data_IF_384729417028
#
_entry.id   IF_384729417028
#
_cell.length_a   1.000
_cell.length_b   1.000
_cell.length_c   1.000
_cell.angle_alpha   90.00
_cell.angle_beta   90.00
_cell.angle_gamma   90.00
#
_symmetry.space_group_name_H-M   'P 1'
#
loop_
_entity.id
_entity.type
_entity.pdbx_description
1 polymer ?
#
# COMPACT_ATOMS: atom_id res chain seq x y z
N UNK A 1 2.67 -20.32 5.02
CA UNK A 1 1.95 -18.97 4.90
C UNK A 1 2.81 -18.18 4.34
N UNK A 2 2.83 -17.32 3.77
CA UNK A 2 3.44 -16.21 3.03
C UNK A 2 3.65 -15.02 4.73
N UNK A 3 5.10 -15.33 5.32
CA UNK A 3 4.67 -14.46 6.48
C UNK A 3 4.69 -12.54 6.09
N UNK A 4 4.44 -11.62 4.97
CA UNK A 4 4.31 -11.06 4.32
C UNK A 4 2.58 -10.65 4.49
N UNK A 5 1.81 -11.91 4.12
CA UNK A 5 0.08 -11.64 4.00
C UNK A 5 -0.11 -11.25 5.18
N UNK A 6 0.79 -12.20 6.27
CA UNK A 6 0.48 -12.17 7.85
C UNK A 6 0.09 -10.42 8.34
N UNK A 7 1.73 -9.96 7.53
CA UNK A 7 2.03 -8.20 8.26
C UNK A 7 1.14 -7.39 7.70
N UNK A 8 0.69 -8.22 6.48
CA UNK A 8 -0.31 -6.90 5.51
C UNK A 8 -1.68 -6.51 6.31
N UNK A 9 -2.28 -8.41 6.65
CA UNK A 9 -3.54 -8.68 7.46
C UNK A 9 -3.58 -7.55 9.03
N UNK A 10 -2.64 -7.78 9.39
CA UNK A 10 -2.24 -6.77 10.37
C UNK A 10 -2.44 -5.71 10.49
N UNK A 11 -1.83 -4.92 9.43
CA UNK A 11 -1.30 -3.65 8.79
C UNK A 11 -3.22 -3.04 8.42
N UNK A 12 -3.85 -4.01 7.71
CA UNK A 12 -5.47 -4.10 7.78
C UNK A 12 -6.28 -3.56 8.82
N UNK A 13 -6.07 -4.55 9.84
CA UNK A 13 -6.76 -4.96 10.80
C UNK A 13 -6.30 -3.57 11.75
N UNK A 14 -6.02 -2.56 11.96
CA UNK A 14 -5.43 -1.70 12.25
C UNK A 14 -6.73 -0.45 12.14
N UNK A 15 -7.02 -0.49 10.94
CA UNK A 15 -7.83 0.34 10.51
C UNK A 15 -9.41 -0.23 9.67
N UNK A 16 -9.67 -1.40 10.00
CA UNK A 16 -10.77 -1.90 9.43
C UNK A 16 -11.26 -3.36 10.24
N UNK A 17 -12.34 -3.73 10.26
CA UNK A 17 -13.04 -4.79 11.06
C UNK A 17 -13.00 -6.16 9.46
N UNK A 18 -12.33 -7.17 9.88
CA UNK A 18 -12.86 -8.44 8.70
C UNK A 18 -13.83 -9.11 9.63
N UNK A 19 -14.68 -9.64 8.80
CA UNK A 19 -15.85 -10.44 8.91
C UNK A 19 -16.31 -11.46 8.32
N UNK A 20 -16.58 -12.93 8.44
CA UNK A 20 -17.24 -14.17 7.05
C UNK A 20 -18.57 -13.30 6.32
N UNK A 21 -17.87 -12.87 5.08
CA UNK A 21 -19.58 -13.06 4.33
C UNK A 21 -19.89 -13.86 3.40
N UNK A 22 -19.44 -14.84 2.94
CA UNK A 22 -19.87 -16.24 2.39
C UNK A 22 -18.67 -16.94 2.52
N UNK A 23 -18.96 -18.27 1.96
CA UNK A 23 -18.18 -19.50 1.84
C UNK A 23 -16.20 -18.99 1.23
N UNK A 24 -16.53 -17.62 -0.12
CA UNK A 24 -15.72 -17.19 -0.35
C UNK A 24 -14.89 -15.86 -0.12
N UNK A 25 -15.81 -15.36 0.54
CA UNK A 25 -15.40 -13.82 0.82
C UNK A 25 -15.82 -13.81 2.59
N UNK A 26 -14.60 -12.32 2.90
CA UNK A 26 -14.63 -12.26 3.71
C UNK A 26 -14.59 -10.51 3.23
N UNK A 27 -15.45 -9.84 4.36
CA UNK A 27 -15.34 -8.55 4.15
C UNK A 27 -15.08 -7.92 4.88
N UNK A 28 -14.24 -7.01 4.26
CA UNK A 28 -13.06 -5.55 5.64
C UNK A 28 -14.20 -4.64 5.07
N UNK A 29 -13.98 -3.69 6.59
CA UNK A 29 -15.13 -2.47 6.58
C UNK A 29 -13.75 -1.38 7.41
N UNK A 30 -14.08 -0.49 6.90
CA UNK A 30 -13.77 0.66 7.51
C UNK A 30 -14.78 2.18 7.47
N UNK A 31 -15.35 1.89 8.45
CA UNK A 31 -16.46 3.17 8.73
C UNK A 31 -16.45 4.25 8.93
N UNK A 32 -15.05 4.78 9.07
CA UNK A 32 -13.81 6.13 9.47
C UNK A 32 -13.49 6.59 8.27
N UNK A 33 -13.21 5.44 7.04
CA UNK A 33 -12.72 5.82 5.84
C UNK A 33 -13.05 5.49 4.89
N UNK A 34 -14.64 5.28 4.66
CA UNK A 34 -15.79 4.62 3.83
C UNK A 34 -15.29 4.46 2.23
N UNK A 35 -14.49 5.71 1.84
CA UNK A 35 -13.88 6.32 0.61
C UNK A 35 -12.58 5.57 0.39
N UNK A 36 -12.07 4.95 1.32
CA UNK A 36 -10.69 4.05 1.13
C UNK A 36 -11.31 2.59 0.63
N UNK A 37 -11.08 1.96 -0.48
CA UNK A 37 -11.72 1.13 -1.39
C UNK A 37 -10.56 -0.09 -0.86
N UNK A 38 -9.52 0.00 -0.08
CA UNK A 38 -8.26 -1.21 0.06
C UNK A 38 -8.96 -1.92 1.72
N UNK A 39 -9.53 -0.58 1.74
CA UNK A 39 -9.76 -0.95 3.64
C UNK A 39 -11.52 -1.45 3.90
N UNK A 40 -12.62 -0.95 2.45
CA UNK A 40 -13.79 -1.55 2.34
C UNK A 40 -14.07 -2.51 1.25
N UNK A 41 -13.01 -3.43 1.15
CA UNK A 41 -13.13 -4.68 0.08
C UNK A 41 -13.76 -5.72 0.48
N UNK A 42 -13.79 -7.02 -0.27
CA UNK A 42 -14.06 -8.15 -0.11
C UNK A 42 -12.65 -9.20 -0.57
N UNK A 43 -12.45 -9.56 0.44
CA UNK A 43 -11.15 -10.51 0.13
C UNK A 43 -11.76 -11.63 -0.06
N UNK A 44 -11.10 -12.44 -0.97
CA UNK A 44 -11.90 -13.90 -1.81
C UNK A 44 -10.50 -14.80 -1.36
N UNK A 45 -11.32 -16.18 -0.54
CA UNK A 45 -10.57 -17.47 -1.17
C UNK A 45 -11.14 -17.86 -1.94
N UNK A 46 -10.37 -18.73 -3.07
CA UNK A 46 -10.67 -19.35 -4.10
C UNK A 46 -11.86 -18.50 -4.61
N UNK A 47 -12.48 -19.02 -5.70
CA UNK A 47 -13.21 -18.89 -6.52
C UNK A 47 -14.26 -18.25 -6.38
N UNK A 48 -14.98 -17.01 -6.06
CA UNK A 48 -16.30 -16.07 -5.78
C UNK A 48 -17.71 -16.99 -6.65
N UNK A 49 -18.69 -16.99 -6.22
CA UNK A 49 -19.34 -17.46 -7.53
C UNK A 49 -19.94 -16.17 -7.64
N UNK A 50 -20.65 -16.06 -8.90
CA UNK A 50 -21.73 -14.70 -9.23
C UNK A 50 -22.80 -14.51 -8.27
N UNK A 51 -22.93 -15.88 -7.71
CA UNK A 51 -24.29 -15.35 -6.55
C UNK A 51 -23.69 -14.49 -5.14
N UNK A 52 -22.05 -15.01 -4.49
CA UNK A 52 -21.75 -14.55 -3.86
C UNK A 52 -21.34 -13.00 -4.33
N UNK A 53 -20.64 -12.58 -5.53
CA UNK A 53 -20.39 -11.48 -6.27
C UNK A 53 -22.05 -10.47 -6.14
N UNK A 54 -23.13 -10.75 -6.77
CA UNK A 54 -24.09 -10.38 -6.29
C UNK A 54 -24.54 -9.65 -4.97
N UNK A 55 -24.31 -10.96 -3.81
CA UNK A 55 -24.43 -10.59 -2.59
C UNK A 55 -23.61 -9.44 -2.13
N UNK A 56 -22.84 -9.38 -2.58
CA UNK A 56 -21.56 -8.42 -2.15
C UNK A 56 -21.66 -6.89 -2.83
N UNK A 57 -22.13 -7.25 -4.08
CA UNK A 57 -22.95 -6.03 -4.57
C UNK A 57 -24.04 -5.17 -4.21
N UNK A 58 -25.04 -5.91 -3.66
CA UNK A 58 -26.14 -5.88 -3.12
C UNK A 58 -25.95 -5.17 -1.70
N UNK A 59 -24.95 -5.52 -0.69
CA UNK A 59 -24.23 -5.43 0.51
C UNK A 59 -24.17 -3.71 0.04
N UNK A 60 -22.86 -3.58 -0.91
CA UNK A 60 -22.28 -1.99 -1.24
C UNK A 60 -23.67 -1.18 -1.14
N UNK A 61 -24.31 -1.55 -2.22
CA UNK A 61 -25.50 -0.39 -2.23
C UNK A 61 -26.67 -0.15 -1.10
N UNK A 62 -26.83 -1.33 -0.34
CA UNK A 62 -27.40 -1.07 0.95
C UNK A 62 -26.74 -0.08 1.71
N UNK A 63 -25.66 0.19 1.74
CA UNK A 63 -24.47 0.94 2.39
C UNK A 63 -24.20 2.04 1.37
N UNK A 64 -24.59 2.36 0.53
CA UNK A 64 -24.34 3.37 -0.66
C UNK A 64 -22.84 3.77 -0.74
N UNK A 65 -22.55 2.59 -0.75
CA UNK A 65 -20.89 2.32 -1.33
C UNK A 65 -20.89 2.57 -2.58
N UNK A 66 -20.23 3.65 -3.52
CA UNK A 66 -20.47 3.65 -5.10
C UNK A 66 -19.10 2.69 -5.54
N UNK A 67 -18.33 1.54 -4.67
CA UNK A 67 -17.34 0.46 -5.36
C UNK A 67 -17.94 -0.92 -5.29
N UNK A 68 -17.51 -1.70 -5.91
CA UNK A 68 -17.29 -2.59 -5.34
C UNK A 68 -15.71 -3.04 -5.24
N UNK A 69 -15.11 -3.65 -4.67
CA UNK A 69 -13.82 -4.15 -4.96
C UNK A 69 -13.25 -5.38 -4.33
N UNK A 70 -13.01 -6.47 -5.13
CA UNK A 70 -12.48 -8.01 -4.75
C UNK A 70 -10.69 -7.90 -4.45
N UNK A 71 -10.59 -8.41 -3.67
CA UNK A 71 -8.75 -8.85 -3.33
C UNK A 71 -8.70 -10.26 -3.35
N UNK A 72 -7.03 -10.60 -3.16
CA UNK A 72 -6.79 -11.94 -3.02
C UNK A 72 -5.45 -12.45 -3.55
N UNK A 73 -5.03 -13.15 -3.24
CA UNK A 73 -3.87 -13.68 -3.55
C UNK A 73 -3.67 -14.75 -4.64
N UNK A 74 -4.78 -15.18 -5.33
CA UNK A 74 -4.77 -15.86 -6.86
C UNK A 74 -5.82 -15.01 -7.53
N UNK A 75 -5.85 -15.00 -9.19
CA UNK A 75 -6.37 -14.55 -10.13
C UNK A 75 -7.72 -15.42 -10.20
N UNK A 76 -8.34 -14.05 -10.74
CA UNK A 76 -9.83 -14.97 -10.70
C UNK A 76 -10.01 -15.72 -12.54
N UNK A 77 -10.57 -16.56 -12.38
CA UNK A 77 -11.10 -17.06 -13.84
C UNK A 77 -11.80 -16.59 -14.18
N UNK A 78 -12.52 -15.79 -13.27
CA UNK A 78 -14.06 -14.75 -13.79
C UNK A 78 -14.16 -13.28 -13.42
N UNK A 79 -13.45 -12.20 -13.51
CA UNK A 79 -13.29 -11.08 -12.70
C UNK A 79 -14.93 -10.15 -13.17
N UNK A 80 -15.78 -11.24 -13.79
CA UNK A 80 -17.42 -10.04 -13.36
C UNK A 80 -17.57 -8.96 -13.95
N UNK A 81 -16.89 -8.28 -14.82
CA UNK A 81 -16.46 -7.20 -15.31
C UNK A 81 -15.82 -5.80 -15.12
N UNK A 82 -15.71 -6.61 -13.36
CA UNK A 82 -14.41 -5.68 -12.91
C UNK A 82 -13.15 -5.35 -13.46
N UNK A 83 -12.26 -4.33 -13.20
CA UNK A 83 -11.46 -4.20 -13.87
C UNK A 83 -9.82 -4.53 -12.68
N UNK A 84 -9.28 -5.36 -13.39
CA UNK A 84 -8.27 -6.27 -12.38
C UNK A 84 -7.06 -5.25 -12.84
N UNK A 85 -6.45 -5.63 -11.27
CA UNK A 85 -4.99 -5.03 -11.21
C UNK A 85 -4.19 -5.97 -10.19
N UNK A 86 -3.09 -5.17 -10.21
CA UNK A 86 -2.07 -6.71 -8.68
C UNK A 86 -1.22 -5.67 -8.62
N UNK A 87 -0.64 -6.21 -7.37
CA UNK A 87 0.54 -5.67 -6.80
C UNK A 87 1.72 -6.59 -6.08
N UNK A 88 3.05 -6.43 -6.43
CA UNK A 88 4.00 -7.16 -6.32
C UNK A 88 4.62 -7.20 -4.78
N UNK A 89 4.95 -7.86 -3.80
CA UNK A 89 5.56 -8.00 -3.04
C UNK A 89 6.76 -8.00 -2.86
N UNK A 90 7.49 -7.32 -2.44
CA UNK A 90 8.82 -7.09 -2.67
C UNK A 90 10.03 -7.12 -1.52
N UNK A 91 10.60 -8.39 -1.17
CA UNK A 91 11.41 -8.63 -0.09
C UNK A 91 13.12 -8.04 -0.55
N UNK A 92 13.58 -7.34 0.74
CA UNK A 92 15.22 -7.07 0.80
C UNK A 92 15.51 -8.20 1.55
N UNK A 93 16.56 -8.96 0.84
CA UNK A 93 17.11 -10.13 1.89
C UNK A 93 18.06 -9.57 2.98
N UNK A 94 18.03 -10.57 4.59
CA UNK A 94 18.26 -9.87 5.68
C UNK A 94 19.74 -9.43 5.67
N UNK A 95 20.59 -10.36 4.45
CA UNK A 95 21.94 -9.87 4.33
C UNK A 95 21.95 -8.96 3.42
N UNK A 96 21.20 -8.51 2.72
CA UNK A 96 21.18 -7.75 1.35
C UNK A 96 22.65 -6.54 1.66
N UNK A 97 23.50 -6.72 0.98
CA UNK A 97 24.67 -5.26 0.89
C UNK A 97 23.92 -4.33 0.47
N UNK A 98 23.95 -3.40 1.18
CA UNK A 98 23.39 -1.70 0.79
C UNK A 98 24.70 -0.84 1.04
N UNK A 99 26.14 -1.12 0.70
CA UNK A 99 26.93 -0.16 1.03
C UNK A 99 27.38 0.31 -0.52
N UNK A 100 27.23 -0.36 -1.14
CA UNK A 100 27.00 0.00 -3.34
C UNK A 100 25.94 0.66 -3.81
N UNK A 101 24.98 0.85 -2.85
CA UNK A 101 23.59 1.95 -3.32
C UNK A 101 24.11 3.35 -3.64
N UNK A 102 23.24 3.93 -4.37
CA UNK A 102 23.52 5.03 -4.89
C UNK A 102 22.36 5.98 -3.55
N UNK A 103 23.15 7.07 -3.27
CA UNK A 103 22.69 7.94 -2.14
C UNK A 103 22.88 9.30 -2.21
N UNK A 104 22.40 9.99 -1.58
CA UNK A 104 22.66 11.95 -1.21
C UNK A 104 23.08 11.68 -0.12
N UNK A 105 24.86 12.43 0.18
CA UNK A 105 24.86 12.89 1.55
C UNK A 105 24.60 13.92 2.29
N UNK A 106 23.89 14.97 0.72
CA UNK A 106 22.92 16.14 1.15
C UNK A 106 22.04 15.90 2.25
N UNK A 107 20.98 14.50 1.61
CA UNK A 107 19.98 14.28 2.56
C UNK A 107 19.72 14.13 3.78
N UNK A 108 19.50 14.65 4.74
CA UNK A 108 19.08 13.73 5.97
C UNK A 108 17.47 13.49 5.83
N UNK A 109 17.30 12.26 7.36
CA UNK A 109 16.37 11.25 7.34
C UNK A 109 15.86 11.84 8.69
N UNK A 110 14.56 12.14 9.02
CA UNK A 110 14.12 12.28 10.51
C UNK A 110 12.21 12.37 10.25
N UNK A 111 12.16 12.14 11.70
CA UNK A 111 10.43 12.26 11.26
C UNK A 111 9.90 13.86 11.19
N UNK A 112 9.25 13.96 9.99
CA UNK A 112 8.71 15.34 9.60
C UNK A 112 7.85 16.10 10.43
N UNK A 113 7.29 16.89 10.38
CA UNK A 113 6.58 18.06 10.81
C UNK A 113 5.17 17.07 10.47
N UNK A 114 4.21 17.47 11.16
CA UNK A 114 2.76 17.27 10.53
C UNK A 114 2.07 17.89 9.52
N UNK A 115 2.33 19.11 9.80
CA UNK A 115 1.90 20.18 9.04
C UNK A 115 2.81 20.07 8.08
N UNK A 116 3.75 19.89 7.69
CA UNK A 116 4.82 20.02 6.78
C UNK A 116 4.63 18.85 6.01
N UNK A 117 4.46 17.20 6.51
CA UNK A 117 4.56 15.87 5.43
C UNK A 117 2.86 16.36 4.84
N UNK A 118 1.73 16.83 5.84
CA UNK A 118 0.28 16.76 5.14
C UNK A 118 0.42 18.05 3.77
N UNK A 119 1.14 18.84 3.85
CA UNK A 119 1.57 20.21 2.67
C UNK A 119 2.15 19.20 1.56
N UNK A 120 3.16 18.69 1.75
CA UNK A 120 4.08 17.73 0.74
C UNK A 120 2.93 17.06 0.04
N UNK A 121 2.12 15.84 1.10
CA UNK A 121 1.37 14.47 0.39
C UNK A 121 0.11 15.52 -0.41
N UNK A 122 -0.42 16.55 0.19
CA UNK A 122 -1.66 17.48 -0.52
C UNK A 122 -1.07 17.56 -2.03
N UNK A 123 -0.03 18.05 -1.93
CA UNK A 123 0.37 18.85 -3.06
C UNK A 123 0.68 17.43 -4.78
N UNK A 124 0.91 16.28 -3.77
CA UNK A 124 0.90 15.06 -4.91
C UNK A 124 -0.38 14.25 -4.72
N UNK A 125 -1.07 14.08 -4.32
CA UNK A 125 -2.24 13.28 -3.81
C UNK A 125 -3.48 13.76 -3.89
N UNK A 126 -3.32 14.92 -3.48
CA UNK A 126 -4.66 15.78 -3.48
C UNK A 126 -4.90 15.80 -4.66
N UNK A 127 -4.68 16.04 -5.58
CA UNK A 127 -5.09 15.98 -7.41
C UNK A 127 -5.44 14.72 -8.06
N UNK A 128 -4.68 13.63 -7.39
CA UNK A 128 -5.38 12.45 -7.65
C UNK A 128 -6.36 11.96 -6.84
N UNK A 129 -6.28 12.36 -5.73
CA UNK A 129 -7.46 11.36 -4.71
C UNK A 129 -8.65 11.82 -3.78
N UNK A 130 -8.03 13.68 -3.68
CA UNK A 130 -9.01 14.92 -3.29
C UNK A 130 -8.65 15.10 -2.25
N UNK A 131 -8.47 16.46 -2.04
CA UNK A 131 -8.01 17.10 -0.76
C UNK A 131 -8.32 16.39 0.60
N UNK A 132 -9.43 16.25 0.33
CA UNK A 132 -10.37 16.32 1.82
C UNK A 132 -10.20 14.73 2.55
N UNK A 133 -9.90 13.58 1.24
CA UNK A 133 -9.62 12.39 1.28
C UNK A 133 -8.22 12.05 2.13
N UNK A 134 -7.38 12.73 1.03
CA UNK A 134 -6.15 12.71 1.61
C UNK A 134 -5.97 13.37 2.95
N UNK A 135 -6.10 14.30 3.40
CA UNK A 135 -6.12 14.92 5.38
C UNK A 135 -6.61 13.64 5.81
N UNK A 136 -7.41 13.23 5.45
CA UNK A 136 -8.75 12.47 6.33
C UNK A 136 -8.18 11.02 6.80
N UNK A 137 -7.03 10.46 5.66
CA UNK A 137 -6.42 9.53 5.68
C UNK A 137 -5.42 9.61 6.07
N UNK A 138 -4.30 10.51 5.86
CA UNK A 138 -2.94 11.40 6.72
C UNK A 138 -3.40 11.41 8.12
N UNK A 139 -4.34 11.32 8.34
CA UNK A 139 -4.70 11.79 10.04
C UNK A 139 -4.59 10.54 10.52
N UNK A 140 -5.23 9.52 10.14
CA UNK A 140 -5.42 7.84 10.57
C UNK A 140 -4.46 7.67 10.29
N UNK A 141 -3.20 7.88 9.12
CA UNK A 141 -2.11 6.82 9.42
C UNK A 141 -1.41 7.03 10.09
N UNK A 142 -1.22 8.45 10.57
CA UNK A 142 -0.06 9.11 11.53
C UNK A 142 -0.20 8.30 13.10
N UNK A 143 -1.83 8.22 13.24
CA UNK A 143 -1.44 7.71 14.57
C UNK A 143 -0.98 6.26 15.02
N UNK A 144 -1.33 5.13 13.99
CA UNK A 144 -0.91 4.00 13.88
C UNK A 144 0.86 3.54 13.21
N UNK A 145 1.14 4.56 12.32
CA UNK A 145 2.75 4.17 11.77
C UNK A 145 3.67 5.55 11.67
N UNK A 146 4.72 4.83 11.42
CA UNK A 146 6.03 5.90 11.76
C UNK A 146 6.07 6.68 10.10
N UNK A 147 6.19 7.61 10.27
CA UNK A 147 6.63 8.43 9.17
C UNK A 147 8.39 9.11 9.44
N UNK A 148 8.89 8.62 7.85
CA UNK A 148 9.80 9.35 7.69
C UNK A 148 9.81 10.39 6.65
N UNK A 149 10.59 11.39 6.86
CA UNK A 149 11.09 12.69 5.55
C UNK A 149 12.52 12.70 5.25
N UNK A 150 12.80 12.53 4.18
CA UNK A 150 13.87 12.69 3.86
C UNK A 150 14.23 14.64 3.01
N UNK A 151 15.01 15.15 3.85
CA UNK A 151 14.77 16.87 3.51
C UNK A 151 16.36 16.99 2.70
N UNK A 152 16.43 17.33 2.12
CA UNK A 152 17.38 18.00 0.83
C UNK A 152 17.40 19.40 1.07
N UNK A 153 18.48 20.27 1.26
CA UNK A 153 18.67 22.17 1.46
C UNK A 153 17.71 22.19 2.66
N UNK A 154 16.97 21.70 3.49
CA UNK A 154 16.14 22.41 4.62
C UNK A 154 14.55 22.05 4.03
N UNK A 155 14.81 21.59 2.73
CA UNK A 155 12.98 21.17 2.19
C UNK A 155 12.56 19.63 2.45
N UNK A 156 11.58 19.47 2.43
CA UNK A 156 10.76 18.10 2.69
C UNK A 156 10.76 17.69 1.19
N UNK A 157 11.58 16.79 0.83
CA UNK A 157 11.89 16.46 -0.72
C UNK A 157 11.46 15.45 -0.71
N UNK A 158 10.81 14.26 0.10
CA UNK A 158 10.36 13.24 -0.02
C UNK A 158 9.70 12.15 1.61
N UNK A 159 8.90 11.78 1.35
CA UNK A 159 8.59 10.89 2.80
C UNK A 159 7.75 9.15 2.13
N UNK A 160 8.31 8.71 3.42
CA UNK A 160 7.54 7.39 3.59
C UNK A 160 6.95 7.11 5.02
N UNK A 161 6.15 6.23 4.66
CA UNK A 161 5.96 5.82 6.33
C UNK A 161 6.41 3.86 6.24
N UNK A 162 6.85 3.83 7.87
CA UNK A 162 6.71 1.96 7.96
C UNK A 162 6.30 1.86 8.90
N UNK A 163 6.07 0.35 8.85
CA UNK A 163 5.10 -0.79 9.67
C UNK A 163 6.23 -1.78 10.55
N UNK A 164 6.93 -1.31 11.29
CA UNK A 164 7.61 -2.88 11.80
C UNK A 164 6.27 -3.88 12.49
N UNK A 165 6.45 -5.21 12.15
CA UNK A 165 5.71 -6.08 12.77
C UNK A 165 6.13 -7.61 12.29
N UNK A 166 6.51 -8.95 13.69
CA UNK A 166 6.69 -9.90 13.29
C UNK A 166 7.99 -10.27 13.16
N UNK A 167 9.34 -9.44 13.07
CA UNK A 167 10.05 -9.39 12.32
C UNK A 167 10.53 -8.99 10.88
N UNK A 168 9.25 -8.23 10.53
CA UNK A 168 9.59 -7.45 9.29
C UNK A 168 8.99 -5.82 9.51
N UNK A 169 9.74 -5.08 8.42
CA UNK A 169 9.35 -4.07 8.46
C UNK A 169 8.58 -3.99 6.67
N UNK A 170 7.30 -3.30 7.18
CA UNK A 170 6.87 -2.97 5.68
C UNK A 170 7.40 -1.65 5.67
N UNK A 171 7.92 -0.79 4.32
CA UNK A 171 7.81 0.29 3.75
C UNK A 171 6.62 0.66 2.56
N UNK A 172 5.83 1.52 3.12
CA UNK A 172 5.28 2.05 1.82
C UNK A 172 4.92 3.75 2.14
N UNK A 173 3.91 3.92 0.70
CA UNK A 173 4.18 5.16 0.35
C UNK A 173 5.06 5.74 0.31
N UNK A 174 5.68 5.44 -0.93
CA UNK A 174 7.46 6.22 -0.79
C UNK A 174 6.89 7.06 -2.02
N UNK A 175 6.92 8.25 -1.64
CA UNK A 175 6.82 9.85 -2.35
C UNK A 175 7.97 10.98 -2.69
N UNK A 176 8.29 11.27 -3.66
CA UNK A 176 9.51 12.12 -4.01
C UNK A 176 9.22 12.73 -5.01
N UNK A 177 8.92 14.67 -3.90
CA UNK A 177 8.44 15.47 -4.96
C UNK A 177 8.92 15.63 -6.61
N UNK A 178 8.07 16.10 -7.71
CA UNK A 178 8.54 15.88 -8.90
C UNK A 178 9.90 16.36 -9.28
N UNK A 179 10.13 17.75 -8.50
CA UNK A 179 11.52 19.18 -8.54
C UNK A 179 12.92 18.08 -8.22
N UNK A 180 12.49 17.25 -7.17
CA UNK A 180 13.63 16.39 -6.48
C UNK A 180 13.79 15.08 -6.86
N UNK A 181 13.50 14.94 -7.81
CA UNK A 181 13.41 13.67 -9.06
C UNK A 181 15.01 13.48 -9.14
N UNK A 182 15.54 12.34 -9.77
CA UNK A 182 16.96 11.76 -9.94
C UNK A 182 17.82 12.86 -8.97
N UNK A 183 17.60 12.69 -7.68
CA UNK A 183 18.87 13.69 -7.25
C UNK A 183 18.76 12.14 -5.57
N UNK A 184 18.78 10.91 -5.96
CA UNK A 184 18.41 9.75 -5.03
C UNK A 184 17.88 9.73 -3.40
N UNK A 185 17.03 11.01 -3.77
CA UNK A 185 16.00 10.56 -2.53
C UNK A 185 15.78 9.69 -2.44
N UNK A 186 14.81 8.84 -2.66
CA UNK A 186 14.21 7.78 -2.57
C UNK A 186 15.30 6.64 -2.22
N UNK A 187 16.25 6.42 -3.08
CA UNK A 187 17.21 4.92 -2.43
C UNK A 187 18.03 5.83 -1.01
N UNK A 188 17.78 7.09 -0.94
CA UNK A 188 18.58 7.37 0.16
C UNK A 188 17.47 7.06 1.62
N UNK A 189 16.06 7.22 1.45
CA UNK A 189 15.33 6.44 2.32
C UNK A 189 15.10 5.12 2.35
N UNK A 190 14.85 4.46 1.25
CA UNK A 190 15.15 2.85 1.30
C UNK A 190 16.36 2.38 2.02
N UNK A 191 17.34 2.99 1.43
CA UNK A 191 18.80 2.19 2.28
C UNK A 191 18.91 3.08 4.12
N UNK A 192 18.13 4.21 3.91
CA UNK A 192 18.44 4.23 5.93
C UNK A 192 16.99 3.33 6.77
N UNK A 193 16.12 2.84 5.88
CA UNK A 193 15.13 2.17 6.75
C UNK A 193 15.65 0.50 6.93
N UNK A 194 16.42 0.60 5.36
CA UNK A 194 17.03 -1.36 5.24
C UNK A 194 18.24 -1.32 6.42
N UNK A 195 19.12 -0.13 6.98
CA UNK A 195 20.16 -0.28 7.54
C UNK A 195 19.63 -0.77 8.94
N UNK A 196 18.47 0.30 8.82
CA UNK A 196 17.82 0.53 10.44
C UNK A 196 16.87 -1.29 10.90
N UNK A 197 16.09 -1.44 9.82
CA UNK A 197 15.62 -2.96 9.70
C UNK A 197 16.97 -4.01 10.22
N UNK A 198 18.26 -3.94 9.66
CA UNK A 198 18.83 -4.99 9.46
C UNK A 198 20.11 -5.26 10.98
N UNK A 199 19.95 -3.98 11.22
CA UNK A 199 20.19 -3.25 13.09
C UNK A 199 19.41 -3.94 14.15
N UNK A 200 17.94 -3.79 13.71
CA UNK A 200 17.03 -4.59 14.66
C UNK A 200 17.03 -5.86 14.20
N UNK A 201 17.83 -6.67 13.22
CA UNK A 201 17.39 -8.06 12.84
C UNK A 201 16.14 -8.35 11.70
N UNK A 202 15.44 -7.38 11.43
CA UNK A 202 14.06 -7.14 10.50
C UNK A 202 14.31 -7.24 9.26
N UNK A 203 13.41 -7.68 8.13
CA UNK A 203 13.02 -7.83 7.13
C UNK A 203 12.42 -6.74 6.40
N UNK A 204 13.83 -5.95 5.61
CA UNK A 204 12.27 -5.14 4.66
C UNK A 204 11.78 -5.74 3.57
N UNK A 205 10.38 -5.18 3.65
CA UNK A 205 9.49 -5.33 2.44
C UNK A 205 8.70 -4.00 1.82
N UNK A 206 8.71 -4.09 0.71
CA UNK A 206 7.56 -3.00 0.08
C UNK A 206 6.78 -3.72 -1.03
N UNK A 207 5.64 -2.63 -1.13
CA UNK A 207 4.65 -3.53 -2.15
C UNK A 207 5.12 -2.06 -3.53
N UNK A 208 5.24 -3.18 -4.65
CA UNK A 208 5.29 -2.27 -5.86
C UNK A 208 4.36 -2.67 -7.04
N UNK A 209 3.43 -1.92 -7.93
CA UNK A 209 3.50 -1.87 -9.36
C UNK A 209 3.62 -2.40 -10.25
N UNK A 210 3.42 -3.77 -10.80
CA UNK A 210 3.81 -4.77 -11.72
C UNK A 210 4.31 -4.21 -13.18
N UNK A 211 3.55 -2.81 -13.23
CA UNK A 211 3.43 -2.23 -14.54
C UNK A 211 4.39 -0.66 -14.64
N UNK A 212 4.65 0.03 -13.09
CA UNK A 212 5.78 1.06 -12.73
C UNK A 212 6.77 0.64 -13.10
N UNK A 213 7.62 1.91 -13.04
CA UNK A 213 9.00 1.89 -13.29
C UNK A 213 9.59 1.70 -11.60
N UNK A 214 9.40 2.11 -10.65
CA UNK A 214 10.08 1.46 -9.23
C UNK A 214 10.25 -0.12 -8.94
N UNK A 215 9.57 -0.46 -9.32
CA UNK A 215 10.00 -2.04 -9.46
C UNK A 215 11.49 -2.26 -9.91
N UNK A 216 11.86 -1.99 -10.71
CA UNK A 216 12.67 -2.22 -11.14
C UNK A 216 14.14 -1.10 -10.51
N UNK A 217 13.80 -0.65 -10.13
CA UNK A 217 14.70 0.22 -9.01
C UNK A 217 15.11 -0.64 -7.95
N UNK A 218 13.91 -1.31 -7.37
CA UNK A 218 14.07 -2.22 -6.48
C UNK A 218 14.43 -3.69 -6.31
N UNK A 219 14.11 -3.99 -7.56
CA UNK A 219 15.08 -4.75 -8.11
C UNK A 219 16.19 -5.24 -8.17
N UNK A 220 17.15 -3.80 -8.87
CA UNK A 220 18.39 -3.48 -8.80
C UNK A 220 18.74 -3.23 -7.62
N UNK A 221 18.14 -2.52 -6.90
CA UNK A 221 18.30 -2.47 -5.10
C UNK A 221 19.37 -4.07 -4.35
N UNK A 222 18.22 -5.25 -5.26
CA UNK A 222 18.21 -6.66 -4.20
C UNK A 222 17.32 -6.86 -3.81
N UNK A 223 15.84 -6.40 -3.79
CA UNK A 223 14.58 -6.67 -3.45
C UNK A 223 14.28 -8.18 -4.59
N UNK A 224 13.47 -8.88 -3.88
CA UNK A 224 13.14 -9.65 -5.08
C UNK A 224 11.53 -10.13 -4.45
N UNK A 225 10.93 -10.39 -5.49
CA UNK A 225 9.27 -10.91 -5.34
C UNK A 225 9.09 -11.74 -5.21
N UNK A 226 8.82 -12.24 -3.72
CA UNK A 226 8.07 -13.20 -3.40
C UNK A 226 6.65 -13.46 -3.19
N UNK A 227 5.80 -12.15 -3.37
CA UNK A 227 4.51 -13.17 -3.46
C UNK A 227 3.92 -11.67 -4.44
N UNK A 228 2.64 -12.25 -5.19
CA UNK A 228 1.57 -11.19 -5.74
C UNK A 228 0.11 -11.34 -5.10
N UNK A 229 -0.36 -9.92 -5.23
CA UNK A 229 -1.84 -10.05 -5.01
C UNK A 229 -2.63 -9.30 -6.06
N UNK A 230 -3.81 -9.94 -6.30
CA UNK A 230 -4.46 -9.46 -7.49
C UNK A 230 -5.83 -8.66 -6.62
N UNK A 231 -5.92 -7.58 -7.51
CA UNK A 231 -7.38 -6.71 -7.43
C UNK A 231 -8.52 -6.39 -8.19
N UNK A 232 -9.81 -6.26 -7.87
CA UNK A 232 -10.92 -5.98 -8.94
C UNK A 232 -11.48 -5.64 -8.63
N UNK A 233 -11.42 -4.03 -9.35
CA UNK A 233 -12.43 -2.71 -9.18
C UNK A 233 -13.79 -2.29 -10.29
N UNK A 234 -14.50 -2.13 -8.89
CA UNK A 234 -15.53 -1.68 -10.02
C UNK A 234 -16.45 -0.46 -9.41
N UNK A 235 -16.02 0.43 -10.09
CA UNK A 235 -16.98 2.13 -9.91
C UNK A 235 -18.14 2.34 -10.70
N UNK A 236 -18.32 1.79 -11.50
CA UNK A 236 -19.88 1.47 -12.73
C UNK A 236 -20.22 0.34 -12.57
N UNK A 237 -20.87 0.62 -11.85
CA UNK A 237 -21.99 -1.06 -11.23
C UNK A 237 -22.64 -1.13 -12.95
N UNK A 238 -22.97 -0.72 -13.66
CA UNK A 238 -23.12 -0.91 -15.02
C UNK A 238 -22.32 -2.00 -15.81
N UNK A 239 -20.70 -1.59 -15.61
CA UNK A 239 -20.18 -2.57 -16.18
C UNK A 239 -20.20 -3.87 -15.73
N UNK A 240 -20.55 -4.31 -14.85
CA UNK A 240 -20.99 -5.83 -13.89
C UNK A 240 -21.44 -6.39 -14.76
N UNK A 241 -20.83 -8.11 -14.71
CA UNK A 241 -21.50 -9.22 -15.66
C UNK A 241 -21.98 -9.87 -14.89
N UNK A 242 -22.58 -10.43 -14.14
CA UNK A 242 -22.79 -11.25 -13.23
C UNK A 242 -24.77 -11.97 -14.03
N UNK A 243 -24.65 -12.02 -14.93
CA UNK A 243 -25.91 -12.69 -15.67
C UNK A 243 -25.22 -14.36 -15.66
#
# INVERSE_FOLDING_TARGET
MNPTRTIDERFTALFSVSRAFSEHLTKREDDQLRDKYDHNSFFYSGQPSVEEVRAALAYQKARSDAFLKLEGHEPLDNAFGLEGDSTLTMVLPKDADTSGWKTNSEVSIRTPDFDELEQHELKYYGPLYGEDFTVRNNHRLREKLTFLGAYWNGQLAGSCYIYPSGGYVCMDSLLVGEEFRHRYIATTLIRHVAETAQKRGEVLYLHADPDDTPKDMYAKMGFQVTDKAYEYLCTDFSNLKLD
#
